data_IF_540190786268
#
_entry.id   IF_540190786268
#
_cell.length_a   1.000
_cell.length_b   1.000
_cell.length_c   1.000
_cell.angle_alpha   90.00
_cell.angle_beta   90.00
_cell.angle_gamma   90.00
#
_symmetry.space_group_name_H-M   'P 1'
#
loop_
_entity.id
_entity.type
_entity.pdbx_description
1 polymer ?
#
# COMPACT_ATOMS: atom_id res chain seq x y z
N UNK A 1 24.37 -14.97 27.30
CA UNK A 1 22.50 -14.52 28.34
C UNK A 1 22.39 -13.19 27.05
N UNK A 2 21.37 -13.58 26.23
CA UNK A 2 20.49 -12.67 25.39
C UNK A 2 19.44 -12.71 25.66
N UNK A 3 18.70 -12.05 26.82
CA UNK A 3 17.45 -11.34 26.90
C UNK A 3 16.84 -10.66 25.80
N UNK A 4 16.68 -11.37 25.34
CA UNK A 4 15.46 -10.74 23.93
C UNK A 4 14.47 -10.41 24.58
N UNK A 5 14.01 -9.06 24.95
CA UNK A 5 13.13 -8.69 25.33
C UNK A 5 12.15 -9.33 24.22
N UNK A 6 10.99 -9.50 24.93
CA UNK A 6 9.62 -10.32 24.47
C UNK A 6 8.62 -8.91 23.70
N UNK A 7 8.75 -8.20 24.61
CA UNK A 7 7.97 -6.41 23.97
C UNK A 7 8.08 -6.16 22.36
N UNK A 8 9.15 -6.88 21.45
CA UNK A 8 8.38 -6.95 20.04
C UNK A 8 7.27 -7.11 19.67
N UNK A 9 6.77 -8.47 20.75
CA UNK A 9 5.40 -9.07 20.01
C UNK A 9 4.28 -8.40 20.69
N UNK A 10 4.08 -7.83 21.76
CA UNK A 10 3.72 -7.22 22.50
C UNK A 10 2.42 -6.31 21.79
N UNK A 11 3.10 -5.56 20.89
CA UNK A 11 2.50 -4.47 19.54
C UNK A 11 1.29 -5.23 18.75
N UNK A 12 2.17 -6.35 18.02
CA UNK A 12 1.26 -7.57 17.26
C UNK A 12 0.23 -8.09 17.76
N UNK A 13 0.44 -8.91 18.88
CA UNK A 13 -0.72 -9.66 19.76
C UNK A 13 -1.45 -8.58 20.15
N UNK A 14 -1.40 -7.14 20.67
CA UNK A 14 -2.12 -6.34 20.99
C UNK A 14 -3.78 -5.57 19.79
N UNK A 15 -3.21 -5.61 18.61
CA UNK A 15 -3.82 -5.38 17.35
C UNK A 15 -4.98 -6.85 17.40
N UNK A 16 -4.61 -7.91 17.99
CA UNK A 16 -5.17 -9.45 17.88
C UNK A 16 -6.46 -9.38 18.48
N UNK A 17 -5.89 -8.83 19.62
CA UNK A 17 -6.84 -8.78 20.87
C UNK A 17 -8.15 -8.33 20.18
N UNK A 18 -8.00 -7.39 19.44
CA UNK A 18 -9.48 -6.70 19.34
C UNK A 18 -9.72 -6.83 18.26
N UNK A 19 -9.50 -8.32 17.68
CA UNK A 19 -10.24 -8.81 16.71
C UNK A 19 -10.41 -10.46 17.19
N UNK A 20 -10.15 -10.65 17.70
CA UNK A 20 -9.92 -11.58 18.39
C UNK A 20 -11.14 -12.31 19.32
N UNK A 21 -11.29 -10.99 20.19
CA UNK A 21 -12.33 -10.97 20.99
C UNK A 21 -14.29 -10.43 20.38
N UNK A 22 -13.76 -9.21 19.49
CA UNK A 22 -15.31 -8.53 19.10
C UNK A 22 -15.61 -9.03 17.40
N UNK A 23 -14.90 -10.21 16.68
CA UNK A 23 -15.72 -10.68 16.25
C UNK A 23 -15.87 -12.76 16.22
N UNK A 24 -17.12 -12.75 17.04
CA UNK A 24 -17.30 -14.26 17.36
C UNK A 24 -17.48 -15.33 16.04
N UNK A 25 -16.68 -15.53 15.65
CA UNK A 25 -16.32 -17.11 15.10
C UNK A 25 -15.48 -17.98 16.03
N UNK A 26 -15.93 -18.91 16.91
CA UNK A 26 -15.46 -19.48 17.51
C UNK A 26 -13.85 -20.13 17.31
N UNK A 27 -13.00 -19.71 16.75
CA UNK A 27 -11.64 -20.38 15.82
C UNK A 27 -11.12 -20.87 17.72
N UNK A 28 -10.83 -22.54 17.13
CA UNK A 28 -10.00 -22.91 18.25
C UNK A 28 -8.44 -22.14 18.51
N UNK A 29 -8.15 -22.24 19.95
CA UNK A 29 -6.42 -21.28 20.04
C UNK A 29 -5.93 -21.90 18.96
N UNK A 30 -5.67 -22.79 18.81
CA UNK A 30 -4.30 -23.56 17.33
C UNK A 30 -5.04 -23.51 16.23
N UNK A 31 -5.88 -22.86 15.97
CA UNK A 31 -6.17 -22.52 14.45
C UNK A 31 -5.75 -21.01 14.51
N UNK A 32 -6.09 -20.42 15.58
CA UNK A 32 -5.73 -19.19 15.60
C UNK A 32 -4.14 -18.61 15.47
N UNK A 33 -3.39 -19.65 16.19
CA UNK A 33 -2.00 -19.93 16.12
C UNK A 33 -1.15 -20.19 14.84
N UNK A 34 -2.00 -21.24 14.08
CA UNK A 34 -1.72 -21.37 12.38
C UNK A 34 -1.80 -20.20 11.41
N UNK A 35 -3.19 -19.12 12.11
CA UNK A 35 -3.37 -18.24 11.45
C UNK A 35 -2.21 -17.30 11.44
N UNK A 36 -2.19 -16.86 12.38
CA UNK A 36 -1.19 -15.86 12.74
C UNK A 36 0.36 -16.23 12.50
N UNK A 37 0.70 -17.63 12.60
CA UNK A 37 1.94 -17.82 11.53
C UNK A 37 2.10 -17.45 10.11
N UNK A 38 0.52 -17.75 9.82
CA UNK A 38 0.74 -17.29 7.79
C UNK A 38 0.44 -16.19 7.84
N UNK A 39 -0.30 -15.72 8.66
CA UNK A 39 -0.12 -13.59 8.30
C UNK A 39 1.06 -12.97 8.40
N UNK A 40 2.03 -13.66 9.33
CA UNK A 40 3.16 -13.18 9.44
C UNK A 40 4.22 -13.53 8.20
N UNK A 41 3.90 -15.24 7.75
CA UNK A 41 4.45 -15.16 6.76
C UNK A 41 4.14 -14.54 5.05
N UNK A 42 3.49 -14.41 4.88
CA UNK A 42 2.74 -13.60 3.76
C UNK A 42 2.59 -11.80 4.42
N UNK A 43 3.32 -11.44 5.29
CA UNK A 43 3.62 -9.41 5.43
C UNK A 43 5.20 -9.90 5.60
N UNK A 44 5.77 -10.85 6.25
CA UNK A 44 6.97 -10.91 5.69
C UNK A 44 7.74 -10.82 3.20
N UNK A 45 6.51 -11.39 3.23
CA UNK A 45 6.56 -11.67 1.75
C UNK A 45 6.61 -9.92 1.30
N UNK A 46 5.87 -8.74 1.79
CA UNK A 46 5.75 -7.90 1.71
C UNK A 46 4.66 -7.79 0.93
N UNK A 47 3.84 -7.99 0.61
CA UNK A 47 2.50 -7.54 -0.63
C UNK A 47 2.70 -6.31 -0.71
N UNK A 48 3.52 -5.32 -1.62
CA UNK A 48 3.84 -4.22 -1.81
C UNK A 48 2.76 -3.80 -2.85
N UNK A 49 1.42 -3.60 -2.55
CA UNK A 49 0.50 -3.11 -3.00
C UNK A 49 1.30 -1.49 -3.82
N UNK A 50 1.89 -1.19 -3.65
CA UNK A 50 2.67 0.20 -4.20
C UNK A 50 3.20 0.19 -5.26
N UNK A 51 4.00 -0.79 -5.19
CA UNK A 51 5.11 -1.04 -6.57
C UNK A 51 4.78 -0.44 -7.47
N UNK A 52 3.21 -0.63 -8.10
CA UNK A 52 3.03 -0.14 -9.36
C UNK A 52 2.10 1.57 -9.05
N UNK A 53 2.66 1.78 -8.31
CA UNK A 53 2.42 3.43 -7.82
C UNK A 53 3.52 4.18 -7.05
N UNK A 54 4.80 3.57 -7.51
CA UNK A 54 5.76 4.45 -7.11
C UNK A 54 6.02 5.14 -8.51
N UNK A 55 5.68 6.55 -8.33
CA UNK A 55 5.83 7.41 -9.56
C UNK A 55 7.36 7.85 -10.01
N UNK A 56 7.59 7.94 -10.84
CA UNK A 56 9.41 8.04 -11.65
C UNK A 56 9.05 9.65 -11.46
N UNK A 57 10.79 10.14 -11.25
CA UNK A 57 10.99 11.49 -11.61
C UNK A 57 10.53 12.14 -12.48
N UNK A 58 10.30 11.77 -13.72
CA UNK A 58 9.83 12.07 -15.11
C UNK A 58 8.09 12.51 -14.74
N UNK A 59 7.41 11.71 -14.22
CA UNK A 59 5.87 11.34 -13.66
C UNK A 59 5.74 12.84 -12.97
N UNK A 60 6.94 13.49 -12.11
CA UNK A 60 6.78 14.18 -11.32
C UNK A 60 7.12 16.05 -11.59
N UNK A 61 7.85 15.74 -12.82
CA UNK A 61 8.02 16.75 -13.14
C UNK A 61 7.05 17.87 -13.50
N UNK A 62 7.34 19.05 -13.83
CA UNK A 62 6.58 20.10 -14.56
C UNK A 62 6.71 20.45 -15.43
N UNK A 63 5.66 20.52 -16.10
CA UNK A 63 6.09 20.93 -17.44
C UNK A 63 5.55 22.60 -17.63
N UNK A 64 6.55 22.78 -18.17
CA UNK A 64 6.19 24.30 -18.37
C UNK A 64 5.27 24.81 -19.59
N UNK A 65 4.07 24.08 -19.30
CA UNK A 65 3.36 24.61 -21.14
C UNK A 65 1.88 25.73 -20.03
N UNK A 66 1.94 26.36 -21.03
CA UNK A 66 1.00 27.55 -20.88
C UNK A 66 -0.34 26.90 -20.89
N UNK A 67 -1.21 26.65 -19.29
CA UNK A 67 -2.88 25.82 -19.08
C UNK A 67 -3.18 26.61 -20.24
N UNK A 68 -3.56 27.91 -21.23
CA UNK A 68 -4.59 27.78 -22.34
C UNK A 68 -4.21 27.09 -22.92
N UNK A 69 -3.35 27.10 -23.47
CA UNK A 69 -2.69 25.63 -24.81
C UNK A 69 -3.31 24.43 -24.12
N UNK A 70 -3.47 23.99 -23.05
CA UNK A 70 -3.59 22.92 -22.59
C UNK A 70 -5.40 22.62 -22.13
N UNK A 71 -6.18 23.60 -22.19
CA UNK A 71 -7.50 23.63 -22.12
C UNK A 71 -8.08 24.03 -23.36
N UNK A 72 -7.29 24.78 -24.59
CA UNK A 72 -7.93 24.82 -25.67
C UNK A 72 -7.55 23.50 -26.59
N UNK A 73 -6.46 23.00 -26.35
CA UNK A 73 -6.18 21.11 -26.75
C UNK A 73 -7.36 20.09 -26.10
N UNK A 74 -7.49 19.93 -24.87
CA UNK A 74 -8.75 19.25 -24.46
C UNK A 74 -9.67 19.64 -25.08
N UNK A 75 -10.51 21.50 -24.76
CA UNK A 75 -11.22 21.40 -26.10
C UNK A 75 -11.43 20.88 -27.03
N UNK A 76 -10.76 20.50 -28.00
CA UNK A 76 -10.93 20.39 -29.13
C UNK A 76 -10.75 19.54 -29.23
N UNK A 77 -10.16 18.15 -28.16
CA UNK A 77 -10.22 16.68 -28.28
C UNK A 77 -8.90 16.30 -28.80
N UNK A 78 -8.14 16.80 -28.63
CA UNK A 78 -6.66 16.30 -30.03
C UNK A 78 -5.79 15.67 -28.61
N UNK A 79 -6.14 14.52 -28.49
CA UNK A 79 -5.71 13.96 -27.37
C UNK A 79 -3.87 13.75 -27.80
N UNK A 80 -3.62 13.24 -28.94
CA UNK A 80 -2.57 12.90 -29.32
C UNK A 80 -1.29 14.14 -29.39
N UNK A 81 -1.63 14.98 -29.80
CA UNK A 81 -0.85 16.71 -29.46
C UNK A 81 -0.60 16.71 -28.02
N UNK A 82 -1.66 16.57 -26.98
CA UNK A 82 -1.78 16.72 -25.68
C UNK A 82 -0.63 16.10 -25.24
N UNK A 83 -0.45 14.78 -25.84
CA UNK A 83 0.35 13.52 -25.28
C UNK A 83 1.77 13.40 -25.76
N UNK A 84 1.55 14.16 -27.06
CA UNK A 84 3.33 14.82 -27.36
C UNK A 84 3.92 16.01 -26.68
N UNK A 85 2.58 16.85 -25.94
CA UNK A 85 3.68 17.92 -25.37
C UNK A 85 3.52 17.50 -23.63
N UNK A 86 3.02 16.11 -23.48
CA UNK A 86 3.63 15.64 -21.74
C UNK A 86 4.17 14.64 -21.44
N UNK A 87 4.98 13.93 -22.93
CA UNK A 87 5.97 12.96 -23.35
C UNK A 87 7.31 13.45 -23.85
#
# INVERSE_FOLDING_TARGET
PVQVSAVPCEHIFSSSKETDALCGGSLSPEMMEMLQILKFIYQQHHINFCNDLVATEAELSVIDVDPEVIEELLAAGRTQELEQLVN
#
